data_IF_340800574830
#
_entry.id   IF_340800574830
#
_cell.length_a   1.000
_cell.length_b   1.000
_cell.length_c   1.000
_cell.angle_alpha   90.00
_cell.angle_beta   90.00
_cell.angle_gamma   90.00
#
_symmetry.space_group_name_H-M   'P 1'
#
loop_
_entity.id
_entity.type
_entity.pdbx_description
1 polymer ?
#
# COMPACT_ATOMS: atom_id res chain seq x y z
N UNK A 1 0.38 -11.20 -6.23
CA UNK A 1 1.53 -10.20 -6.34
C UNK A 1 2.42 -10.58 -5.24
N UNK A 2 3.42 -11.49 -4.95
CA UNK A 2 4.61 -11.28 -3.95
C UNK A 2 5.97 -10.54 -4.33
N UNK A 3 6.20 -9.74 -3.47
CA UNK A 3 7.59 -8.47 -4.09
C UNK A 3 8.18 -8.02 -2.64
N UNK A 4 8.20 -9.45 -1.29
CA UNK A 4 8.39 -9.17 -0.52
C UNK A 4 10.17 -9.42 -0.17
N UNK A 5 10.10 -9.19 0.85
CA UNK A 5 12.06 -9.01 0.67
C UNK A 5 13.17 -8.88 -0.43
N UNK A 6 12.87 -7.36 -1.29
CA UNK A 6 13.41 -7.02 -2.07
C UNK A 6 14.56 -5.59 -1.41
N UNK A 7 14.69 -4.78 -2.49
CA UNK A 7 15.31 -3.49 -1.90
C UNK A 7 14.81 -2.56 -2.79
N UNK A 8 13.33 -2.37 -3.13
CA UNK A 8 12.53 -1.56 -3.86
C UNK A 8 12.17 -0.06 -2.68
N UNK A 9 13.00 0.79 -3.99
CA UNK A 9 12.76 2.05 -2.98
C UNK A 9 11.41 2.77 -3.31
N UNK A 10 10.70 2.65 -4.93
CA UNK A 10 9.60 2.75 -5.40
C UNK A 10 9.14 1.62 -5.93
N UNK A 11 8.02 1.55 -6.82
CA UNK A 11 7.11 1.11 -7.31
C UNK A 11 6.79 2.02 -8.92
N UNK A 12 7.25 0.95 -9.94
CA UNK A 12 6.69 1.74 -11.20
C UNK A 12 5.25 2.15 -11.20
N UNK A 13 4.93 3.16 -11.86
CA UNK A 13 3.62 3.57 -12.57
C UNK A 13 2.69 2.43 -12.84
N UNK A 14 3.47 1.74 -13.52
CA UNK A 14 2.75 0.75 -14.50
C UNK A 14 1.70 -0.50 -13.73
N UNK A 15 2.38 -0.80 -12.22
CA UNK A 15 1.77 -1.45 -11.80
C UNK A 15 0.18 -0.98 -11.71
N UNK A 16 -0.40 -0.29 -11.98
CA UNK A 16 -1.79 -0.02 -12.12
C UNK A 16 -2.37 -0.45 -12.90
N UNK A 17 -1.53 -0.70 -13.84
CA UNK A 17 -1.85 -1.67 -15.35
C UNK A 17 -2.62 -3.52 -14.85
N UNK A 18 -2.25 -3.64 -14.12
CA UNK A 18 -2.60 -5.10 -13.34
C UNK A 18 -3.75 -4.94 -12.37
N UNK A 19 -5.01 -4.78 -13.65
CA UNK A 19 -6.15 -4.24 -12.44
C UNK A 19 -6.58 -5.83 -12.61
N UNK A 20 -6.22 -6.85 -12.51
CA UNK A 20 -6.83 -8.02 -12.11
C UNK A 20 -6.16 -8.13 -11.02
N UNK A 21 -4.98 -7.66 -10.37
CA UNK A 21 -4.58 -7.85 -9.07
C UNK A 21 -5.22 -7.75 -8.10
N UNK A 22 -5.24 -9.00 -7.39
CA UNK A 22 -6.31 -9.10 -5.72
C UNK A 22 -5.08 -8.81 -4.76
N UNK A 23 -4.28 -9.27 -4.48
CA UNK A 23 -3.50 -9.13 -3.11
C UNK A 23 -1.55 -8.67 -3.88
N UNK A 24 -1.07 -7.33 -2.81
CA UNK A 24 0.05 -7.22 -2.97
C UNK A 24 0.66 -7.24 -1.97
N UNK A 25 2.25 -7.93 -2.14
CA UNK A 25 2.69 -8.09 -0.82
C UNK A 25 4.02 -7.42 -1.09
N UNK A 26 4.13 -6.63 -0.32
CA UNK A 26 5.73 -5.65 -0.32
C UNK A 26 6.22 -5.70 0.62
N UNK A 27 5.89 -6.49 1.81
CA UNK A 27 6.85 -6.52 3.00
C UNK A 27 8.51 -6.34 3.01
N UNK A 28 8.47 -5.75 4.07
CA UNK A 28 10.81 -5.97 3.95
C UNK A 28 10.95 -5.47 2.93
N UNK A 29 10.69 -4.08 1.91
CA UNK A 29 11.77 -3.46 1.18
C UNK A 29 11.94 -2.38 1.93
N UNK A 30 11.92 -0.97 1.05
CA UNK A 30 12.47 0.11 0.82
C UNK A 30 11.47 1.40 0.41
N UNK A 31 10.87 0.58 0.10
CA UNK A 31 9.62 2.10 -0.36
C UNK A 31 9.57 2.96 0.51
N UNK A 32 9.29 4.16 -0.57
CA UNK A 32 9.53 5.36 0.13
C UNK A 32 7.96 6.15 -0.45
N UNK A 33 8.00 6.01 -1.33
CA UNK A 33 6.32 5.97 -1.86
C UNK A 33 5.65 5.26 -3.25
N UNK A 34 4.48 5.51 -2.69
CA UNK A 34 3.74 4.50 -3.53
C UNK A 34 3.19 5.45 -4.52
N UNK A 35 3.10 4.71 -5.62
CA UNK A 35 2.60 5.96 -7.15
C UNK A 35 0.93 6.09 -6.84
N UNK A 36 0.42 7.19 -7.58
CA UNK A 36 -1.10 7.77 -7.53
C UNK A 36 -1.86 6.11 -8.40
N UNK A 37 -0.93 5.71 -9.43
CA UNK A 37 -1.51 4.63 -10.36
C UNK A 37 -2.00 3.19 -9.11
N UNK A 38 -1.70 3.38 -7.83
CA UNK A 38 -2.15 2.58 -7.00
C UNK A 38 -4.01 2.34 -7.22
N UNK A 39 -4.39 3.57 -7.25
CA UNK A 39 -5.73 3.55 -7.48
C UNK A 39 -6.42 3.02 -8.39
N UNK A 40 -5.54 2.80 -9.47
CA UNK A 40 -6.29 2.12 -10.67
C UNK A 40 -6.72 0.82 -10.70
N UNK A 41 -6.03 -0.12 -9.29
CA UNK A 41 -6.51 -1.46 -8.89
C UNK A 41 -7.76 -1.52 -7.94
N UNK A 42 -9.25 -1.66 -8.86
CA UNK A 42 -10.38 -2.29 -8.44
C UNK A 42 -10.36 -3.23 -7.72
N UNK A 43 -9.72 -4.09 -7.91
CA UNK A 43 -9.79 -6.11 -7.45
C UNK A 43 -8.80 -5.98 -6.00
N UNK A 44 -8.16 -4.88 -5.44
CA UNK A 44 -7.18 -4.94 -4.68
C UNK A 44 -8.01 -5.21 -3.48
N UNK A 45 -7.93 -6.37 -2.80
CA UNK A 45 -8.35 -6.44 -1.44
C UNK A 45 -7.42 -6.36 -0.45
N UNK A 46 -6.26 -6.28 -0.85
CA UNK A 46 -4.88 -6.77 0.04
C UNK A 46 -3.88 -6.35 -0.20
N UNK A 47 -3.39 -5.18 0.79
CA UNK A 47 -1.83 -4.29 0.45
C UNK A 47 -1.12 -4.64 1.46
N UNK A 48 0.05 -5.17 1.57
CA UNK A 48 1.00 -5.37 2.73
C UNK A 48 2.16 -4.93 2.16
N UNK A 49 2.07 -3.48 3.49
CA UNK A 49 3.51 -2.64 3.35
C UNK A 49 4.10 -2.55 4.29
N UNK A 50 4.05 -3.45 5.32
CA UNK A 50 5.14 -3.61 6.36
C UNK A 50 5.90 -3.36 6.33
N UNK A 51 7.32 -2.80 7.24
CA UNK A 51 8.59 -2.82 7.03
C UNK A 51 9.18 -2.24 5.77
N UNK A 52 8.73 -0.91 5.72
CA UNK A 52 8.96 -0.09 4.74
C UNK A 52 9.27 1.37 5.39
N UNK A 53 9.63 2.29 4.41
CA UNK A 53 10.22 4.18 4.54
C UNK A 53 8.94 4.84 4.31
N UNK A 54 7.91 4.39 3.88
CA UNK A 54 6.05 5.04 3.71
C UNK A 54 6.13 6.11 4.66
N UNK A 55 5.97 7.55 4.11
CA UNK A 55 5.41 8.57 5.13
C UNK A 55 4.44 9.07 5.21
N UNK A 56 3.89 9.00 3.77
CA UNK A 56 2.93 9.45 3.75
C UNK A 56 1.77 8.17 2.13
N UNK A 57 0.56 8.36 2.19
CA UNK A 57 -0.37 7.42 1.17
C UNK A 57 -0.42 8.51 0.39
N UNK A 58 -0.48 7.66 -1.11
CA UNK A 58 -0.94 8.83 -2.51
C UNK A 58 -2.49 9.02 -1.96
N UNK A 59 -3.03 9.93 -2.58
CA UNK A 59 -4.28 9.99 -2.19
C UNK A 59 -5.28 9.29 -3.29
N UNK A 60 -5.02 8.66 -4.35
CA UNK A 60 -5.74 7.60 -4.90
C UNK A 60 -6.39 6.38 -3.84
N UNK A 61 -4.95 6.22 -2.46
CA UNK A 61 -5.38 4.83 -1.92
C UNK A 61 -6.91 4.87 -1.60
N UNK A 62 -7.38 6.22 -1.78
CA UNK A 62 -9.06 6.37 -1.14
C UNK A 62 -9.59 5.72 -2.44
N UNK A 63 -9.28 5.58 -3.89
CA UNK A 63 -10.00 4.90 -4.75
C UNK A 63 -9.96 3.00 -5.09
N UNK A 64 -9.43 2.76 -3.92
CA UNK A 64 -9.22 1.15 -3.83
C UNK A 64 -10.60 0.76 -3.03
N UNK A 65 -11.15 0.77 -3.71
CA UNK A 65 -12.74 0.36 -3.56
C UNK A 65 -13.35 -0.88 -2.96
N UNK A 66 -12.40 -1.68 -3.29
CA UNK A 66 -12.26 -3.24 -2.74
C UNK A 66 -11.18 -3.67 -1.62
N UNK A 67 -10.76 -2.75 -1.40
CA UNK A 67 -9.99 -2.86 -0.32
C UNK A 67 -10.09 -3.20 0.90
N UNK A 68 -9.80 -4.14 1.73
CA UNK A 68 -10.14 -4.62 3.19
C UNK A 68 -8.98 -4.07 4.17
N UNK A 69 -8.17 -4.86 3.90
CA UNK A 69 -6.51 -5.16 4.18
C UNK A 69 -5.64 -3.94 4.01
N UNK A 70 -4.94 -2.77 4.83
CA UNK A 70 -4.33 -2.28 4.44
C UNK A 70 -3.01 -2.73 6.01
N UNK A 71 -1.79 -3.37 5.68
CA UNK A 71 -0.81 -3.31 6.58
C UNK A 71 0.43 -2.22 6.75
N UNK A 72 0.99 -1.80 7.21
CA UNK A 72 1.75 0.00 7.37
C UNK A 72 2.54 -0.54 8.55
N UNK A 73 2.91 -1.17 9.22
CA UNK A 73 3.75 -1.72 10.55
C UNK A 73 5.16 -1.25 10.42
N UNK A 74 6.13 -0.73 10.76
CA UNK A 74 7.20 -0.24 11.06
C UNK A 74 7.50 0.40 9.66
N UNK A 75 6.69 1.29 9.24
CA UNK A 75 6.91 2.74 8.52
C UNK A 75 7.24 3.48 9.57
N UNK A 76 7.25 4.70 8.76
CA UNK A 76 7.47 5.98 9.65
C UNK A 76 6.24 7.10 9.25
N UNK A 77 4.94 6.41 9.10
CA UNK A 77 3.85 7.08 8.94
C UNK A 77 3.58 8.45 9.65
N UNK A 78 3.54 9.48 8.68
CA UNK A 78 3.71 11.19 9.39
C UNK A 78 1.90 11.19 9.38
N UNK A 79 1.23 10.57 8.97
CA UNK A 79 -0.22 10.68 9.14
C UNK A 79 -0.99 9.76 8.23
N UNK A 80 -2.06 8.96 8.32
CA UNK A 80 -3.10 8.10 8.07
C UNK A 80 -4.04 8.93 7.41
N UNK A 81 -4.25 9.07 6.30
CA UNK A 81 -5.51 9.58 5.56
C UNK A 81 -7.44 9.33 6.21
N UNK A 82 -7.98 10.12 6.62
CA UNK A 82 -9.21 9.60 6.94
C UNK A 82 -9.75 9.04 6.18
N UNK A 83 -9.42 9.06 4.37
CA UNK A 83 -10.29 8.60 3.09
C UNK A 83 -10.54 6.89 3.35
N UNK A 84 -9.09 6.49 4.27
CA UNK A 84 -9.23 5.01 4.62
C UNK A 84 -9.63 4.59 6.25
N UNK A 85 -9.98 5.84 6.55
CA UNK A 85 -10.67 4.42 7.67
C UNK A 85 -11.64 3.77 7.71
N UNK A 86 -12.90 3.40 6.48
CA UNK A 86 -13.01 2.19 6.55
C UNK A 86 -12.49 0.64 6.49
N UNK A 87 -11.06 1.09 6.02
CA UNK A 87 -9.88 -0.14 6.08
C UNK A 87 -9.91 -0.75 7.09
N UNK A 88 -9.51 -2.24 7.32
CA UNK A 88 -9.11 -2.91 8.80
C UNK A 88 -7.68 -2.38 8.50
N UNK A 89 -6.89 -1.62 9.45
CA UNK A 89 -5.82 -1.31 9.20
C UNK A 89 -5.12 -1.92 10.41
N UNK A 90 -3.98 -2.83 10.28
CA UNK A 90 -3.44 -3.46 11.23
C UNK A 90 -2.33 -2.61 10.79
N UNK A 91 -2.15 -2.07 12.04
CA UNK A 91 -0.73 -1.35 12.38
C UNK A 91 -0.43 -1.83 14.26
N UNK A 92 0.20 -2.16 14.87
CA UNK A 92 0.32 -1.87 16.02
C UNK A 92 0.78 -0.39 16.40
N UNK A 93 0.19 0.20 17.04
CA UNK A 93 0.56 1.53 17.97
C UNK A 93 1.49 1.15 18.88
N UNK A 94 2.87 1.66 18.86
CA UNK A 94 3.52 2.27 20.06
C UNK A 94 2.75 2.57 21.50
#
# INVERSE_FOLDING_TARGET
MNLDGNRFEKLPDTIGDLKSLEKLFLTNNRIQTIPESIGKLKNLTLLHLDKNKIKTLPSSISSLSALQYLKLEGNHMESIPESIRHLKLIHKSF
#
